data_IF_461364963037
#
_entry.id   IF_461364963037
#
_cell.length_a   1.000
_cell.length_b   1.000
_cell.length_c   1.000
_cell.angle_alpha   90.00
_cell.angle_beta   90.00
_cell.angle_gamma   90.00
#
_symmetry.space_group_name_H-M   'P 1'
#
loop_
_entity.id
_entity.type
_entity.pdbx_description
1 polymer ?
#
# COMPACT_ATOMS: atom_id res chain seq x y z
N UNK A 1 22.24 -2.17 -3.71
CA UNK A 1 21.39 -3.13 -3.52
C UNK A 1 21.25 -3.81 -2.19
N UNK A 2 19.70 -2.56 -1.71
CA UNK A 2 19.10 -3.54 -0.30
C UNK A 2 18.58 -4.64 -0.65
N UNK A 3 19.73 -5.51 0.03
CA UNK A 3 18.78 -7.16 0.16
C UNK A 3 16.87 -7.05 0.83
N UNK A 4 16.01 -6.95 0.08
CA UNK A 4 14.94 -7.55 0.80
C UNK A 4 14.46 -8.42 1.99
N UNK A 5 13.83 -7.70 2.84
CA UNK A 5 13.74 -8.70 4.35
C UNK A 5 12.83 -9.36 4.13
N UNK A 6 11.43 -8.44 3.35
CA UNK A 6 10.34 -9.40 3.22
C UNK A 6 9.88 -9.71 2.36
N UNK A 7 9.04 -10.32 1.71
CA UNK A 7 8.51 -11.37 0.29
C UNK A 7 7.29 -11.17 0.30
N UNK A 8 6.71 -10.39 -1.37
CA UNK A 8 5.12 -9.72 -0.93
C UNK A 8 4.72 -10.88 -2.21
N UNK A 9 3.54 -10.92 -2.37
CA UNK A 9 2.46 -11.91 -2.99
C UNK A 9 1.48 -10.99 -3.67
N UNK A 10 1.37 -10.69 -5.10
CA UNK A 10 0.00 -10.09 -5.77
C UNK A 10 -1.36 -10.75 -5.43
N UNK A 11 -2.48 -10.21 -5.01
CA UNK A 11 -3.48 -10.92 -4.57
C UNK A 11 -3.97 -10.34 -6.13
N UNK A 12 -4.89 -11.64 -6.90
CA UNK A 12 -5.43 -11.30 -8.56
C UNK A 12 -7.04 -10.73 -7.92
N UNK A 13 -7.31 -11.01 -6.86
CA UNK A 13 -8.54 -10.60 -6.95
C UNK A 13 -8.84 -8.90 -5.92
N UNK A 14 -7.83 -8.77 -4.94
CA UNK A 14 -7.94 -7.36 -4.34
C UNK A 14 -6.89 -6.29 -4.73
N UNK A 15 -6.53 -6.54 -5.77
CA UNK A 15 -5.56 -5.32 -5.99
C UNK A 15 -4.51 -4.92 -5.55
N UNK A 16 -4.42 -5.67 -3.86
CA UNK A 16 -3.28 -5.45 -3.11
C UNK A 16 -2.39 -6.67 -3.22
N UNK A 17 -1.20 -5.91 -2.57
CA UNK A 17 -0.22 -6.83 -2.37
C UNK A 17 -0.31 -7.21 -0.56
N UNK A 18 0.07 -8.48 -1.14
CA UNK A 18 -0.13 -9.59 0.33
C UNK A 18 1.35 -9.28 0.93
N UNK A 19 1.92 -9.49 2.51
CA UNK A 19 2.55 -9.56 2.69
C UNK A 19 3.31 -11.13 3.37
N UNK A 20 4.28 -11.95 2.83
CA UNK A 20 4.43 -13.37 3.13
C UNK A 20 5.02 -13.01 4.60
N UNK A 21 4.69 -13.04 5.80
CA UNK A 21 5.11 -13.95 7.14
C UNK A 21 6.23 -14.82 7.04
N UNK A 22 7.57 -14.32 7.38
CA UNK A 22 9.01 -15.33 7.44
C UNK A 22 9.09 -16.35 8.33
N UNK A 23 7.69 -16.38 9.00
CA UNK A 23 8.03 -17.63 10.05
C UNK A 23 7.11 -18.77 10.03
N UNK A 24 5.51 -18.34 9.66
CA UNK A 24 4.67 -19.72 8.95
C UNK A 24 4.40 -19.62 7.65
N UNK A 25 4.78 -18.44 6.84
CA UNK A 25 5.00 -18.42 5.12
C UNK A 25 3.07 -17.77 4.96
N UNK A 26 2.08 -17.73 5.92
CA UNK A 26 1.06 -17.12 5.95
C UNK A 26 0.64 -15.84 5.39
N UNK A 27 0.25 -15.63 4.15
CA UNK A 27 0.12 -14.26 3.46
C UNK A 27 -1.10 -13.49 4.73
N UNK A 28 -0.30 -12.04 4.64
CA UNK A 28 -0.84 -11.14 5.57
C UNK A 28 -1.35 -9.64 4.85
N UNK A 29 -2.29 -9.72 5.36
CA UNK A 29 -3.08 -8.20 4.94
C UNK A 29 -2.23 -6.93 5.22
N UNK A 30 -1.98 -5.56 4.57
CA UNK A 30 -1.61 -4.46 5.40
C UNK A 30 -2.65 -4.29 6.51
N UNK A 31 -4.47 -4.63 6.45
CA UNK A 31 -4.75 -3.73 7.55
C UNK A 31 -4.24 -4.63 9.18
N UNK A 32 -4.14 -5.97 8.79
CA UNK A 32 -3.59 -6.89 10.31
C UNK A 32 -2.71 -6.55 10.31
N UNK A 33 -1.70 -5.58 9.71
CA UNK A 33 -0.24 -5.33 10.10
C UNK A 33 -0.30 -3.84 10.74
N UNK A 34 -1.11 -3.13 9.92
CA UNK A 34 -1.09 -1.52 10.40
C UNK A 34 -2.29 -1.71 11.80
N UNK A 35 -2.82 -1.91 12.48
CA UNK A 35 -3.52 -2.01 13.51
C UNK A 35 -2.52 -3.17 14.67
N UNK A 36 -1.69 -3.95 14.39
CA UNK A 36 -1.32 -5.15 14.97
C UNK A 36 0.00 -5.01 14.27
N UNK A 37 1.65 -4.85 15.42
CA UNK A 37 2.54 -4.95 14.29
C UNK A 37 3.26 -7.01 14.71
N UNK A 38 2.23 -7.52 14.75
CA UNK A 38 2.31 -8.97 14.61
C UNK A 38 1.14 -9.81 13.78
N UNK A 39 2.14 -10.77 13.09
CA UNK A 39 1.29 -12.06 12.40
C UNK A 39 0.25 -12.89 12.99
N UNK A 40 -1.04 -12.38 12.54
CA UNK A 40 -1.86 -12.89 13.25
C UNK A 40 -2.06 -14.80 13.27
N UNK A 41 -1.38 -15.31 12.47
CA UNK A 41 -1.09 -16.20 12.67
C UNK A 41 -0.07 -17.26 13.31
N UNK A 42 1.11 -16.48 14.36
CA UNK A 42 2.06 -16.85 14.61
C UNK A 42 2.74 -15.71 15.66
N UNK A 43 2.17 -14.73 15.85
CA UNK A 43 2.46 -13.87 16.68
C UNK A 43 4.32 -13.25 16.13
N UNK A 44 4.57 -13.30 15.19
CA UNK A 44 5.72 -13.02 14.49
C UNK A 44 5.99 -11.81 14.31
N UNK A 45 6.84 -11.29 15.24
CA UNK A 45 6.98 -9.54 15.57
C UNK A 45 7.66 -9.27 13.82
N UNK A 46 6.96 -7.95 13.12
CA UNK A 46 7.29 -7.21 11.79
C UNK A 46 8.25 -6.61 12.69
N UNK A 47 9.74 -6.36 11.92
CA UNK A 47 10.48 -5.03 12.02
C UNK A 47 9.99 -4.19 11.59
N UNK A 48 9.96 -2.72 12.10
CA UNK A 48 9.31 -1.72 11.60
C UNK A 48 11.07 -0.95 10.67
N UNK A 49 10.78 -1.44 9.45
CA UNK A 49 11.81 -0.56 8.27
C UNK A 49 10.94 0.13 7.29
N UNK A 50 11.77 0.47 6.19
CA UNK A 50 11.21 1.45 5.35
C UNK A 50 10.61 0.46 4.24
N UNK A 51 10.71 -0.92 4.05
CA UNK A 51 9.83 -2.11 3.37
C UNK A 51 8.80 -2.21 3.48
N UNK A 52 8.63 -2.39 4.94
CA UNK A 52 7.25 -2.71 5.87
C UNK A 52 5.67 -1.36 5.66
N UNK A 53 6.77 -0.25 5.82
CA UNK A 53 5.98 1.29 5.54
C UNK A 53 5.49 1.31 4.77
N UNK A 54 6.57 1.29 3.35
CA UNK A 54 5.83 1.12 1.98
C UNK A 54 4.97 0.85 1.16
N UNK A 55 4.68 -0.94 2.25
CA UNK A 55 4.05 -1.37 2.06
C UNK A 55 2.47 -1.78 2.80
N UNK A 56 2.21 -0.63 3.69
CA UNK A 56 1.41 -0.36 4.83
C UNK A 56 0.84 1.05 4.43
N UNK A 57 1.62 1.74 3.39
CA UNK A 57 1.36 2.99 2.85
C UNK A 57 0.59 3.03 1.57
N UNK A 58 1.43 2.48 0.69
CA UNK A 58 0.87 1.90 -0.55
C UNK A 58 -0.36 1.74 -1.48
N UNK A 59 -1.47 0.92 -0.55
CA UNK A 59 -3.37 1.28 -0.62
C UNK A 59 -3.70 2.51 -0.96
N UNK A 60 -3.04 3.66 0.56
CA UNK A 60 -3.89 4.91 0.75
C UNK A 60 -3.41 5.59 -0.51
N UNK A 61 -1.93 5.34 -0.95
CA UNK A 61 -1.46 6.57 -2.04
C UNK A 61 -1.56 5.69 -3.35
N UNK A 62 -2.22 4.44 -3.61
CA UNK A 62 -2.77 4.23 -4.62
C UNK A 62 -4.01 4.78 -4.70
N UNK A 63 -5.18 4.96 -3.74
CA UNK A 63 -6.16 5.37 -3.27
C UNK A 63 -6.77 6.89 -4.25
N UNK A 64 -5.36 7.37 -3.41
CA UNK A 64 -5.33 9.25 -3.72
C UNK A 64 -5.47 9.25 -5.19
N UNK A 65 -3.98 8.78 -5.32
CA UNK A 65 -3.72 8.60 -6.89
C UNK A 65 -5.05 8.44 -7.69
N UNK A 66 -5.84 7.34 -7.62
CA UNK A 66 -6.86 7.17 -8.44
C UNK A 66 -8.23 7.79 -8.19
N UNK A 67 -8.09 8.76 -7.04
CA UNK A 67 -8.89 10.20 -6.73
C UNK A 67 -8.72 11.19 -8.02
N UNK A 68 -7.25 11.48 -8.03
CA UNK A 68 -6.41 12.72 -8.43
C UNK A 68 -6.40 12.50 -9.88
N UNK A 69 -6.30 10.98 -10.28
CA UNK A 69 -5.68 10.92 -11.28
C UNK A 69 -7.28 10.75 -12.56
N UNK A 70 -8.02 11.46 -12.41
CA UNK A 70 -9.61 12.16 -12.45
C UNK A 70 -9.91 13.65 -12.91
N UNK A 71 -9.08 14.12 -12.26
CA UNK A 71 -8.66 15.84 -12.17
C UNK A 71 -7.72 16.28 -13.37
N UNK A 72 -6.88 15.47 -14.02
CA UNK A 72 -5.82 15.59 -14.85
C UNK A 72 -6.48 15.62 -15.82
N UNK A 73 -7.49 15.28 -15.99
CA UNK A 73 -8.11 15.04 -17.29
C UNK A 73 -9.48 15.81 -18.16
N UNK A 74 -9.68 16.65 -16.95
CA UNK A 74 -10.45 17.93 -17.01
C UNK A 74 -10.54 19.27 -17.74
N UNK A 75 -9.30 19.31 -18.02
CA UNK A 75 -8.74 20.90 -18.42
C UNK A 75 -8.77 21.13 -19.77
N UNK A 76 -10.22 20.80 -20.13
CA UNK A 76 -10.75 21.69 -21.36
C UNK A 76 -12.31 22.28 -20.95
N UNK A 77 -12.71 21.95 -20.48
CA UNK A 77 -14.15 23.11 -20.35
C UNK A 77 -13.97 24.06 -18.82
N UNK A 78 -12.77 25.03 -18.33
CA UNK A 78 -13.41 25.68 -17.54
C UNK A 78 -12.43 27.58 -17.85
N UNK A 79 -13.11 27.80 -18.81
CA UNK A 79 -13.38 29.13 -18.47
C UNK A 79 -12.75 30.00 -17.49
N UNK A 80 -11.85 29.89 -17.08
CA UNK A 80 -11.25 30.61 -16.04
C UNK A 80 -11.18 32.32 -16.12
N UNK A 81 -12.10 33.25 -15.66
CA UNK A 81 -11.74 34.15 -15.90
C UNK A 81 -10.81 35.15 -14.83
N UNK A 82 -9.93 35.67 -15.86
CA UNK A 82 -8.88 36.40 -15.55
C UNK A 82 -9.16 37.35 -14.54
N UNK A 83 -8.73 37.03 -13.37
CA UNK A 83 -8.80 38.64 -12.02
C UNK A 83 -7.57 39.51 -12.46
N UNK A 84 -8.43 40.36 -13.36
CA UNK A 84 -7.75 41.78 -13.15
C UNK A 84 -8.91 42.70 -12.30
#
# INVERSE_FOLDING_TARGET
MKNAKYKFKNAVHFQNKLLVCPKCLEAVNYIDIENFRYCPYCDYSFEHCHELEDFLLQPVVEHWMRQYSYCLRDESHYNRPALF
#
